data_IF_942793048540
#
_entry.id   IF_942793048540
#
_cell.length_a   1.000
_cell.length_b   1.000
_cell.length_c   1.000
_cell.angle_alpha   90.00
_cell.angle_beta   90.00
_cell.angle_gamma   90.00
#
_symmetry.space_group_name_H-M   'P 1'
#
loop_
_entity.id
_entity.type
_entity.pdbx_description
1 polymer ?
#
# COMPACT_ATOMS: atom_id res chain seq x y z
N UNK A 1 11.27 13.42 -24.43
CA UNK A 1 11.01 13.69 -26.00
C UNK A 1 10.80 12.00 -26.06
N UNK A 2 11.55 10.91 -25.92
CA UNK A 2 10.78 9.40 -26.33
C UNK A 2 9.05 9.32 -25.66
N UNK A 3 9.11 10.39 -24.29
CA UNK A 3 7.97 10.35 -23.59
C UNK A 3 6.85 10.99 -24.00
N UNK A 4 7.18 12.21 -24.57
CA UNK A 4 6.21 12.96 -25.12
C UNK A 4 6.16 14.53 -23.94
N UNK A 5 7.07 14.52 -22.39
CA UNK A 5 7.01 15.37 -21.87
C UNK A 5 8.10 16.17 -21.97
N UNK A 6 8.14 17.53 -21.27
CA UNK A 6 8.43 18.81 -21.06
C UNK A 6 9.74 18.47 -20.25
N UNK A 7 11.37 18.56 -20.24
CA UNK A 7 12.05 18.03 -19.40
C UNK A 7 12.22 18.06 -18.48
N UNK A 8 11.62 19.67 -17.63
CA UNK A 8 11.26 19.98 -16.11
C UNK A 8 10.06 19.51 -15.57
N UNK A 9 9.49 18.53 -16.49
CA UNK A 9 8.08 17.74 -15.49
C UNK A 9 8.37 16.26 -15.75
N UNK A 10 9.70 15.96 -15.42
CA UNK A 10 10.22 15.01 -14.99
C UNK A 10 10.50 15.00 -13.79
N UNK A 11 9.44 14.00 -13.08
CA UNK A 11 10.02 13.75 -11.43
C UNK A 11 10.52 12.42 -11.37
N UNK A 12 11.43 11.62 -10.59
CA UNK A 12 12.05 10.95 -10.10
C UNK A 12 11.08 9.81 -9.81
N UNK A 13 9.69 9.99 -9.73
CA UNK A 13 8.76 8.57 -10.05
C UNK A 13 8.52 8.80 -11.11
N UNK A 14 7.67 9.39 -11.62
CA UNK A 14 7.54 9.69 -13.42
C UNK A 14 8.59 8.52 -14.06
N UNK A 15 9.82 9.56 -13.82
CA UNK A 15 10.98 8.53 -14.46
C UNK A 15 11.33 7.11 -14.10
N UNK A 16 11.19 6.51 -12.86
CA UNK A 16 11.37 5.08 -12.50
C UNK A 16 9.87 4.52 -12.77
N UNK A 17 8.48 5.09 -13.20
CA UNK A 17 7.28 4.38 -13.98
C UNK A 17 7.56 4.38 -15.32
N UNK A 18 8.63 5.25 -15.97
CA UNK A 18 8.68 4.95 -17.48
C UNK A 18 9.65 3.68 -17.67
N UNK A 19 10.24 3.44 -16.86
CA UNK A 19 10.88 2.35 -16.58
C UNK A 19 10.32 1.19 -16.23
N UNK A 20 9.50 0.93 -15.48
CA UNK A 20 8.63 -0.31 -15.32
C UNK A 20 8.07 -0.56 -16.62
N UNK A 21 7.35 0.91 -16.86
CA UNK A 21 6.37 0.23 -18.08
C UNK A 21 7.34 0.05 -19.59
N UNK A 22 8.23 0.22 -19.63
CA UNK A 22 8.84 -0.36 -20.91
C UNK A 22 9.85 -0.69 -20.76
N UNK A 23 9.96 -1.89 -19.16
CA UNK A 23 10.49 -2.89 -19.04
C UNK A 23 9.80 -4.51 -19.50
N UNK A 24 8.65 -4.25 -20.36
CA UNK A 24 7.94 -5.30 -20.35
C UNK A 24 8.88 -6.26 -21.31
N UNK A 25 8.99 -7.30 -20.77
CA UNK A 25 9.65 -8.49 -21.77
C UNK A 25 8.27 -8.60 -22.93
N UNK A 26 8.56 -9.02 -24.06
CA UNK A 26 7.66 -9.25 -25.16
C UNK A 26 7.08 -10.89 -24.60
N UNK A 27 5.77 -10.64 -23.98
CA UNK A 27 5.65 -12.25 -23.82
C UNK A 27 5.40 -13.45 -24.42
N UNK A 28 5.69 -14.56 -24.71
CA UNK A 28 6.20 -15.31 -24.99
C UNK A 28 4.50 -16.27 -25.77
N UNK A 29 5.05 -16.99 -26.42
CA UNK A 29 3.50 -17.97 -26.82
C UNK A 29 3.38 -19.14 -25.43
N UNK A 30 5.05 -19.53 -25.02
CA UNK A 30 4.70 -20.70 -23.98
C UNK A 30 5.14 -20.02 -22.54
N UNK A 31 4.78 -18.72 -22.55
CA UNK A 31 4.88 -18.05 -21.08
C UNK A 31 3.61 -18.92 -20.06
N UNK A 32 3.72 -19.14 -19.08
CA UNK A 32 2.65 -19.41 -18.24
C UNK A 32 2.10 -18.19 -17.96
N UNK A 33 0.77 -18.09 -17.99
CA UNK A 33 -0.16 -17.24 -18.13
C UNK A 33 0.10 -16.84 -16.13
N UNK A 34 0.14 -17.22 -15.36
CA UNK A 34 0.99 -16.71 -14.06
C UNK A 34 2.19 -17.17 -13.78
N UNK A 35 2.75 -16.29 -12.67
CA UNK A 35 4.43 -16.55 -11.94
C UNK A 35 4.57 -18.13 -11.14
N UNK A 36 5.63 -18.29 -11.23
CA UNK A 36 5.95 -19.80 -10.35
C UNK A 36 5.46 -19.86 -9.03
N UNK A 37 5.12 -18.79 -8.03
CA UNK A 37 5.15 -18.35 -7.27
C UNK A 37 3.28 -18.33 -7.11
N UNK A 38 2.84 -18.10 -7.75
CA UNK A 38 1.37 -17.68 -7.75
C UNK A 38 0.58 -18.76 -8.63
N UNK A 39 1.47 -19.83 -8.92
CA UNK A 39 0.48 -21.21 -9.24
C UNK A 39 0.88 -22.18 -8.54
N UNK A 40 1.79 -22.24 -7.45
CA UNK A 40 1.90 -22.83 -6.21
C UNK A 40 0.73 -22.44 -5.34
N UNK A 41 0.88 -20.96 -5.27
CA UNK A 41 0.15 -20.62 -4.18
C UNK A 41 -1.35 -21.19 -4.50
N UNK A 42 -1.68 -20.77 -5.29
CA UNK A 42 -2.80 -21.41 -6.21
C UNK A 42 -3.16 -23.26 -6.27
N UNK A 43 -2.16 -23.88 -5.88
CA UNK A 43 -2.15 -25.30 -5.93
C UNK A 43 -2.39 -25.50 -4.47
N UNK A 44 -1.68 -24.71 -4.02
CA UNK A 44 -1.88 -24.70 -2.11
C UNK A 44 -3.14 -24.64 -1.42
N UNK A 45 -3.89 -23.96 -2.18
CA UNK A 45 -5.29 -23.58 -2.19
C UNK A 45 -5.96 -24.03 -2.27
N UNK A 46 -6.21 -24.79 -3.87
CA UNK A 46 -6.62 -25.69 -3.95
C UNK A 46 -7.13 -26.46 -3.09
N UNK A 47 -5.76 -27.25 -2.85
CA UNK A 47 -5.32 -28.47 -1.73
C UNK A 47 -5.80 -27.82 -0.65
N UNK A 48 -6.52 -26.87 -0.05
CA UNK A 48 -6.91 -26.33 1.27
C UNK A 48 -5.33 -26.55 1.98
N UNK A 49 -4.53 -26.24 1.54
CA UNK A 49 -2.83 -26.05 2.89
C UNK A 49 -3.57 -25.16 3.07
N UNK A 50 -2.59 -24.58 5.06
CA UNK A 50 -2.33 -23.22 5.58
C UNK A 50 -1.33 -22.51 4.27
N UNK A 51 -1.80 -21.27 4.59
CA UNK A 51 -0.37 -20.80 3.67
C UNK A 51 -0.61 -19.67 4.63
N UNK A 52 1.08 -19.40 4.62
CA UNK A 52 1.53 -17.89 5.35
C UNK A 52 2.84 -17.63 5.03
N UNK A 53 3.02 -16.38 5.03
CA UNK A 53 4.08 -15.58 4.55
C UNK A 53 5.96 -15.41 5.32
N UNK A 54 6.70 -15.61 4.72
CA UNK A 54 7.69 -14.84 5.19
C UNK A 54 8.41 -13.98 5.22
N UNK A 55 8.00 -13.05 4.54
CA UNK A 55 8.06 -11.55 4.70
C UNK A 55 7.06 -10.78 4.96
N UNK A 56 7.26 -9.73 5.51
CA UNK A 56 6.06 -8.52 5.48
C UNK A 56 5.73 -8.11 4.08
N UNK A 57 4.68 -7.03 3.65
CA UNK A 57 4.05 -6.35 2.38
C UNK A 57 5.24 -5.04 2.33
N UNK A 58 5.65 -5.13 3.41
CA UNK A 58 6.33 -3.68 3.38
C UNK A 58 7.87 -4.03 2.83
N UNK A 59 8.01 -5.16 3.00
CA UNK A 59 9.74 -5.44 2.84
C UNK A 59 9.71 -5.93 1.18
N UNK A 60 8.63 -6.27 1.05
CA UNK A 60 8.79 -6.76 -0.47
C UNK A 60 7.91 -5.17 -1.51
N UNK A 61 7.60 -4.46 -0.61
CA UNK A 61 6.81 -2.94 -1.63
C UNK A 61 7.20 -1.86 -0.42
N UNK A 62 8.20 -1.08 -0.53
CA UNK A 62 8.35 0.13 0.26
C UNK A 62 8.77 1.05 -0.59
N UNK A 63 7.03 2.40 -1.36
CA UNK A 63 7.04 3.29 -1.95
C UNK A 63 8.26 4.48 -1.19
N UNK A 64 8.51 4.59 -0.16
CA UNK A 64 9.55 5.55 0.07
C UNK A 64 10.84 5.40 0.25
N UNK A 65 11.38 4.12 0.00
CA UNK A 65 12.82 3.39 -0.05
C UNK A 65 13.08 3.52 -1.78
N UNK A 66 12.54 3.05 -3.09
CA UNK A 66 12.16 3.53 -4.00
C UNK A 66 12.38 4.45 -3.98
N UNK A 67 11.68 5.42 -4.07
CA UNK A 67 11.84 6.89 -4.11
C UNK A 67 13.13 7.43 -3.38
N UNK A 68 13.97 6.69 -2.49
CA UNK A 68 15.39 7.51 -2.07
C UNK A 68 16.32 7.10 -3.15
N UNK A 69 16.27 5.86 -3.45
CA UNK A 69 17.34 5.82 -5.23
C UNK A 69 17.08 6.79 -5.59
N UNK A 70 18.65 7.76 -6.24
CA UNK A 70 19.08 8.80 -6.85
C UNK A 70 18.51 8.43 -8.32
N UNK A 71 18.08 9.29 -8.82
CA UNK A 71 17.50 9.32 -10.38
C UNK A 71 18.68 8.78 -10.65
N UNK A 72 19.18 7.93 -11.29
CA UNK A 72 20.16 7.33 -12.39
C UNK A 72 19.85 7.57 -13.92
N UNK A 73 19.67 8.96 -14.26
CA UNK A 73 20.00 9.15 -15.83
C UNK A 73 20.20 8.71 -16.77
N UNK A 74 21.59 7.94 -16.82
CA UNK A 74 22.22 6.70 -17.21
C UNK A 74 21.84 5.60 -17.17
N UNK A 75 21.04 5.05 -16.05
CA UNK A 75 20.04 3.79 -16.33
C UNK A 75 18.51 3.92 -16.99
N UNK A 76 18.19 5.33 -17.14
CA UNK A 76 17.22 6.00 -17.89
C UNK A 76 17.52 5.81 -18.92
N UNK A 77 18.71 6.19 -19.89
CA UNK A 77 18.53 6.34 -20.86
C UNK A 77 19.64 5.19 -21.72
N UNK A 78 19.59 4.15 -21.21
CA UNK A 78 19.97 3.22 -21.54
C UNK A 78 19.13 1.95 -21.91
N UNK A 79 18.11 2.52 -21.43
CA UNK A 79 16.78 1.47 -21.24
C UNK A 79 16.82 0.94 -22.48
N UNK A 80 17.21 0.03 -23.45
CA UNK A 80 17.41 -0.62 -24.61
C UNK A 80 18.35 -2.10 -24.91
N UNK A 81 17.05 -3.36 -25.14
CA UNK A 81 17.76 -4.32 -25.53
C UNK A 81 18.79 -5.42 -24.79
N UNK A 82 19.57 -4.75 -23.99
CA UNK A 82 21.03 -5.19 -22.89
C UNK A 82 20.16 -5.80 -21.98
N UNK A 83 18.30 -5.03 -21.68
CA UNK A 83 18.03 -5.48 -20.08
C UNK A 83 17.01 -7.16 -20.57
N UNK A 84 16.72 -6.52 -21.84
CA UNK A 84 16.35 -8.47 -22.62
C UNK A 84 17.13 -9.56 -22.61
N UNK A 85 18.43 -9.05 -22.84
CA UNK A 85 19.55 -10.01 -23.44
C UNK A 85 19.85 -10.88 -21.26
N UNK A 86 20.17 -9.50 -20.40
CA UNK A 86 20.18 -10.05 -19.11
C UNK A 86 18.84 -11.07 -18.57
N UNK A 87 17.20 -10.60 -18.81
CA UNK A 87 16.30 -11.45 -18.12
C UNK A 87 16.40 -12.48 -19.23
N UNK A 88 16.33 -12.87 -20.11
CA UNK A 88 16.71 -14.28 -21.02
C UNK A 88 17.71 -15.03 -20.47
N UNK A 89 18.63 -14.55 -20.05
CA UNK A 89 20.24 -14.91 -19.27
C UNK A 89 19.62 -15.50 -18.04
N UNK A 90 18.59 -14.69 -16.95
CA UNK A 90 18.66 -14.86 -15.69
C UNK A 90 17.56 -16.35 -15.76
N UNK A 91 16.60 -16.22 -16.52
CA UNK A 91 15.49 -17.22 -17.13
C UNK A 91 16.61 -18.52 -17.16
N UNK A 92 17.37 -18.49 -18.48
CA UNK A 92 18.37 -19.94 -18.68
C UNK A 92 19.24 -20.20 -17.77
N UNK A 93 19.47 -19.10 -16.42
CA UNK A 93 20.37 -19.58 -15.37
C UNK A 93 19.42 -20.45 -14.67
N UNK A 94 18.16 -19.56 -14.36
CA UNK A 94 17.29 -19.99 -13.24
C UNK A 94 16.91 -21.78 -13.62
N UNK A 95 16.40 -22.01 -14.88
CA UNK A 95 16.42 -23.33 -15.56
C UNK A 95 17.03 -24.11 -15.67
N UNK A 96 18.40 -23.77 -15.59
CA UNK A 96 19.71 -24.59 -15.67
C UNK A 96 20.00 -24.77 -14.07
N UNK A 97 19.29 -23.90 -13.35
CA UNK A 97 19.44 -24.59 -12.03
C UNK A 97 20.95 -24.37 -11.19
N UNK A 98 21.88 -23.27 -11.77
CA UNK A 98 23.07 -22.75 -11.40
C UNK A 98 22.57 -21.73 -10.84
N UNK A 99 22.74 -21.93 -9.40
CA UNK A 99 22.88 -21.11 -8.53
C UNK A 99 23.88 -20.25 -8.42
N UNK A 100 25.14 -20.48 -8.81
CA UNK A 100 26.80 -19.93 -8.83
C UNK A 100 26.63 -18.71 -9.52
N UNK A 101 25.76 -19.31 -10.39
CA UNK A 101 25.38 -17.59 -11.95
C UNK A 101 24.56 -17.19 -11.03
N UNK A 102 23.77 -17.50 -10.94
CA UNK A 102 22.32 -16.73 -9.93
C UNK A 102 22.99 -16.04 -9.31
N UNK A 103 24.12 -15.98 -8.03
CA UNK A 103 24.82 -15.51 -7.29
C UNK A 103 25.68 -14.27 -8.30
N UNK A 104 26.77 -14.55 -9.10
CA UNK A 104 27.46 -13.56 -10.19
C UNK A 104 26.40 -12.67 -10.72
N UNK A 105 25.23 -13.32 -11.23
CA UNK A 105 24.26 -12.01 -12.13
C UNK A 105 24.14 -10.88 -10.94
N UNK A 106 23.80 -11.25 -9.72
CA UNK A 106 22.93 -10.49 -8.50
C UNK A 106 23.84 -9.93 -7.78
N UNK A 107 25.17 -10.03 -7.84
CA UNK A 107 26.12 -9.21 -7.55
C UNK A 107 26.44 -7.78 -7.86
N UNK A 108 26.23 -7.69 -8.64
CA UNK A 108 27.08 -6.51 -9.17
C UNK A 108 25.59 -5.06 -8.92
N UNK A 109 24.76 -5.27 -8.41
CA UNK A 109 23.96 -3.82 -7.68
C UNK A 109 24.03 -3.98 -5.90
N UNK A 110 25.40 -3.47 -5.61
CA UNK A 110 25.28 -3.38 -4.43
C UNK A 110 24.36 -2.69 -3.23
N UNK A 111 23.79 -1.47 -4.00
CA UNK A 111 22.40 -1.44 -2.98
C UNK A 111 21.21 -2.65 -2.93
N UNK A 112 21.28 -3.20 -3.90
CA UNK A 112 20.47 -4.67 -4.10
C UNK A 112 20.72 -5.80 -2.99
N UNK A 113 22.29 -5.68 -2.71
CA UNK A 113 22.66 -6.57 -1.79
C UNK A 113 22.04 -6.24 -0.57
N UNK A 114 22.56 -5.04 0.13
CA UNK A 114 22.19 -5.17 1.88
C UNK A 114 20.35 -5.33 2.15
N UNK A 115 19.70 -5.00 1.02
CA UNK A 115 18.25 -5.35 0.89
C UNK A 115 18.04 -6.76 1.04
N UNK A 116 18.94 -7.19 0.15
CA UNK A 116 18.65 -8.97 0.20
C UNK A 116 18.72 -9.55 1.30
N UNK A 117 20.20 -9.09 2.14
CA UNK A 117 20.86 -9.89 3.03
C UNK A 117 19.73 -9.64 4.30
N UNK A 118 19.74 -8.50 4.47
CA UNK A 118 18.31 -7.85 6.04
C UNK A 118 16.99 -9.09 5.23
N UNK A 119 16.80 -9.31 4.12
CA UNK A 119 15.61 -10.17 3.81
C UNK A 119 15.99 -11.59 4.06
N UNK A 120 16.97 -11.92 3.74
CA UNK A 120 17.46 -13.21 3.95
C UNK A 120 17.62 -14.02 5.78
N UNK A 121 18.10 -12.99 6.43
CA UNK A 121 18.23 -12.65 7.83
C UNK A 121 16.97 -12.93 8.28
N UNK A 122 15.90 -12.17 8.04
CA UNK A 122 14.45 -12.42 8.39
C UNK A 122 13.95 -13.29 7.73
N UNK A 123 13.91 -14.32 6.38
CA UNK A 123 12.94 -15.34 6.21
C UNK A 123 13.87 -16.52 6.84
N UNK A 124 15.28 -16.74 7.16
CA UNK A 124 15.68 -17.64 8.23
C UNK A 124 15.52 -17.88 9.74
N UNK A 125 15.27 -16.82 10.10
CA UNK A 125 14.55 -17.00 11.43
C UNK A 125 13.09 -17.33 11.21
N UNK A 126 12.24 -16.72 10.74
CA UNK A 126 10.84 -17.19 10.46
C UNK A 126 11.11 -18.65 9.88
N UNK A 127 11.83 -18.97 8.78
CA UNK A 127 11.71 -20.61 8.36
C UNK A 127 11.77 -21.82 9.57
N UNK A 128 13.27 -21.30 10.61
CA UNK A 128 13.53 -21.76 11.89
C UNK A 128 11.78 -22.35 12.60
N UNK A 129 11.83 -20.95 12.86
CA UNK A 129 10.63 -20.79 13.67
C UNK A 129 9.16 -22.07 13.45
N UNK A 130 9.12 -21.78 11.98
CA UNK A 130 7.65 -22.31 11.44
C UNK A 130 8.19 -24.13 10.76
N UNK A 131 9.27 -23.98 10.55
CA UNK A 131 9.94 -25.86 10.48
C UNK A 131 9.49 -27.03 11.22
N UNK A 132 9.49 -25.77 12.91
CA UNK A 132 9.73 -26.68 14.24
C UNK A 132 8.38 -26.82 14.47
N UNK A 133 7.27 -26.21 13.79
CA UNK A 133 6.06 -26.38 14.10
C UNK A 133 5.59 -28.05 13.06
N UNK A 134 6.14 -27.81 11.68
CA UNK A 134 5.14 -29.12 10.69
C UNK A 134 6.54 -28.90 9.64
N UNK A 135 6.23 -29.84 9.18
CA UNK A 135 6.95 -30.03 8.03
C UNK A 135 6.15 -28.96 6.98
N UNK A 136 6.97 -28.27 6.05
CA UNK A 136 6.06 -26.76 5.23
C UNK A 136 7.72 -26.64 4.22
N UNK A 137 6.16 -26.33 3.44
CA UNK A 137 7.11 -26.26 1.74
C UNK A 137 7.15 -24.71 1.77
N UNK A 138 8.22 -24.35 1.17
CA UNK A 138 9.03 -22.52 1.30
C UNK A 138 9.01 -22.60 -0.28
N UNK A 139 8.36 -21.28 -0.58
CA UNK A 139 8.69 -20.98 -1.68
C UNK A 139 9.62 -19.29 -1.59
N UNK A 140 10.45 -19.21 -2.33
CA UNK A 140 11.43 -17.30 -2.29
C UNK A 140 12.25 -17.41 -3.38
N UNK A 141 12.74 -16.65 -4.27
CA UNK A 141 12.62 -16.16 -5.22
C UNK A 141 14.47 -16.73 -5.33
N UNK A 142 14.99 -17.15 -5.97
CA UNK A 142 16.63 -18.01 -6.06
C UNK A 142 17.53 -17.23 -5.64
N UNK A 143 17.29 -16.02 -5.90
CA UNK A 143 18.69 -14.98 -5.27
C UNK A 143 18.89 -14.76 -3.88
N UNK A 144 17.76 -15.72 -3.15
CA UNK A 144 17.86 -15.21 -1.93
C UNK A 144 18.75 -16.72 -0.96
N UNK A 145 18.90 -18.17 -1.87
CA UNK A 145 19.53 -19.02 -1.72
C UNK A 145 21.11 -18.83 -1.75
N UNK A 146 21.96 -18.93 -2.62
CA UNK A 146 23.50 -18.69 -2.69
C UNK A 146 24.46 -17.30 -1.70
N UNK A 147 25.39 -17.51 -1.74
CA UNK A 147 25.95 -17.13 -0.62
C UNK A 147 26.49 -17.13 0.66
N UNK A 148 27.18 -16.20 1.21
CA UNK A 148 27.17 -16.50 2.63
C UNK A 148 26.23 -15.90 3.39
N UNK A 149 25.50 -14.94 3.36
CA UNK A 149 24.03 -14.26 3.48
C UNK A 149 23.12 -14.97 3.13
N UNK A 150 23.12 -15.96 2.26
CA UNK A 150 22.12 -16.66 1.87
C UNK A 150 21.45 -17.55 2.15
N UNK A 151 20.46 -17.98 2.42
CA UNK A 151 19.27 -18.79 3.17
C UNK A 151 19.72 -20.05 3.64
N UNK A 152 20.41 -20.46 2.23
CA UNK A 152 20.95 -22.24 2.75
C UNK A 152 22.02 -21.68 3.67
N UNK A 153 22.91 -21.13 3.65
CA UNK A 153 24.41 -20.78 4.51
C UNK A 153 23.65 -19.95 6.22
N UNK A 154 22.83 -19.24 5.89
CA UNK A 154 22.28 -19.17 7.40
C UNK A 154 21.38 -20.67 7.73
N UNK A 155 20.88 -20.94 7.37
CA UNK A 155 20.04 -22.30 7.95
C UNK A 155 21.04 -23.32 8.15
N UNK A 156 22.52 -23.60 7.35
CA UNK A 156 23.47 -24.83 8.06
C UNK A 156 23.83 -23.94 9.22
N UNK A 157 24.20 -22.40 9.44
CA UNK A 157 24.45 -21.90 10.59
C UNK A 157 23.43 -22.23 12.09
N UNK A 158 22.55 -22.34 11.76
CA UNK A 158 21.33 -22.59 12.73
C UNK A 158 21.43 -23.98 12.91
N UNK A 159 22.03 -25.01 12.23
CA UNK A 159 22.68 -26.47 12.90
C UNK A 159 21.35 -27.64 11.56
N UNK A 160 20.81 -26.80 10.98
CA UNK A 160 19.76 -27.61 9.91
C UNK A 160 20.69 -28.22 9.05
N UNK A 161 20.46 -29.56 8.47
CA UNK A 161 20.94 -29.88 7.44
C UNK A 161 20.25 -29.91 6.17
N UNK A 162 21.08 -29.39 4.99
CA UNK A 162 20.75 -28.59 4.30
C UNK A 162 20.66 -29.10 2.55
N UNK A 163 19.57 -29.68 1.77
CA UNK A 163 20.20 -31.36 0.64
C UNK A 163 19.19 -30.82 0.05
N UNK A 164 20.28 -30.91 -1.21
CA UNK A 164 19.58 -30.42 -2.66
C UNK A 164 18.49 -31.66 -3.07
N UNK A 165 17.43 -31.53 -3.43
CA UNK A 165 16.60 -32.83 -4.03
C UNK A 165 16.51 -32.81 -5.42
N UNK A 166 17.70 -33.70 -5.67
CA UNK A 166 18.62 -33.98 -6.88
C UNK A 166 17.08 -35.44 -7.37
N UNK A 167 16.67 -35.34 -8.67
CA UNK A 167 16.37 -36.21 -9.40
C UNK A 167 14.75 -36.74 -9.56
N UNK A 168 14.01 -35.49 -9.05
CA UNK A 168 12.73 -35.45 -9.42
C UNK A 168 12.25 -35.67 -10.93
N UNK A 169 11.12 -36.20 -11.18
CA UNK A 169 10.83 -36.28 -12.73
C UNK A 169 10.39 -34.64 -12.99
N UNK A 170 10.83 -34.05 -14.02
CA UNK A 170 9.89 -33.11 -14.20
C UNK A 170 8.93 -33.18 -15.20
N UNK A 171 7.98 -32.99 -14.69
CA UNK A 171 6.38 -32.68 -15.02
C UNK A 171 6.22 -31.43 -15.84
N UNK A 172 5.65 -32.01 -17.08
CA UNK A 172 5.22 -30.85 -18.10
C UNK A 172 3.98 -30.22 -17.22
N UNK A 173 3.77 -28.99 -17.13
CA UNK A 173 3.14 -28.31 -16.65
C UNK A 173 1.07 -28.65 -17.17
N UNK A 174 1.41 -28.77 -18.51
CA UNK A 174 0.58 -29.44 -19.14
C UNK A 174 -0.44 -30.70 -18.42
N UNK A 175 0.49 -31.38 -18.28
CA UNK A 175 0.25 -33.06 -17.77
C UNK A 175 -0.03 -32.99 -16.04
N UNK A 176 -0.19 -31.39 -15.81
CA UNK A 176 -0.22 -31.34 -14.01
C UNK A 176 -1.70 -30.64 -13.83
N UNK A 177 -2.96 -31.59 -13.93
CA UNK A 177 -4.28 -31.23 -13.58
C UNK A 177 -4.60 -31.37 -11.88
N UNK A 178 -4.92 -30.15 -11.42
CA UNK A 178 -5.45 -30.43 -10.39
C UNK A 178 -6.89 -29.89 -10.36
N UNK A 179 -7.76 -30.15 -9.67
CA UNK A 179 -9.14 -29.34 -9.67
C UNK A 179 -8.91 -27.82 -8.95
N UNK A 180 -8.85 -26.25 -9.69
CA UNK A 180 -8.69 -25.74 -9.14
C UNK A 180 -10.38 -25.78 -8.31
N UNK A 181 -10.36 -25.89 -6.97
CA UNK A 181 -11.15 -25.61 -6.03
C UNK A 181 -11.38 -23.97 -5.86
N UNK A 182 -12.78 -23.43 -5.96
CA UNK A 182 -13.02 -22.10 -5.81
C UNK A 182 -12.10 -21.71 -4.28
N UNK A 183 -11.82 -20.74 -4.58
CA UNK A 183 -11.15 -20.35 -2.94
C UNK A 183 -12.52 -20.13 -2.45
N UNK A 184 -12.03 -20.45 -1.09
CA UNK A 184 -13.60 -20.48 -0.30
C UNK A 184 -13.92 -19.01 0.08
N UNK A 185 -14.80 -18.30 -0.42
CA UNK A 185 -14.83 -16.78 0.23
C UNK A 185 -15.08 -16.70 1.31
N UNK A 186 -15.03 -15.64 2.05
CA UNK A 186 -14.99 -16.09 3.96
C UNK A 186 -16.14 -14.69 3.64
N UNK A 187 -16.72 -14.30 5.29
CA UNK A 187 -16.93 -13.08 5.39
C UNK A 187 -15.81 -12.00 5.95
N UNK A 188 -15.81 -11.56 5.60
CA UNK A 188 -14.82 -10.27 6.09
C UNK A 188 -15.66 -8.76 6.91
N UNK A 189 -14.79 -8.51 7.61
CA UNK A 189 -15.26 -7.31 8.87
C UNK A 189 -14.38 -6.36 9.07
N UNK A 190 -13.98 -5.57 8.92
CA UNK A 190 -13.01 -4.16 9.66
C UNK A 190 -13.38 -4.27 10.77
N UNK A 191 -12.32 -3.66 11.63
CA UNK A 191 -12.35 -3.27 13.09
C UNK A 191 -13.74 -2.34 13.20
N UNK A 192 -14.33 -1.71 12.49
CA UNK A 192 -15.74 -1.36 12.96
C UNK A 192 -17.02 -2.27 13.18
N UNK A 193 -16.73 -3.37 12.35
CA UNK A 193 -17.96 -4.10 12.49
C UNK A 193 -19.13 -3.59 12.36
N UNK A 194 -19.17 -3.26 11.46
CA UNK A 194 -20.53 -2.10 11.15
C UNK A 194 -21.63 -2.91 9.85
N UNK A 195 -20.72 -3.54 8.86
CA UNK A 195 -21.05 -4.40 7.98
C UNK A 195 -20.19 -5.18 7.40
N UNK A 196 -20.22 -6.07 6.69
CA UNK A 196 -20.04 -7.12 6.06
C UNK A 196 -20.20 -7.50 4.79
N UNK A 197 -18.94 -7.47 3.82
CA UNK A 197 -18.64 -8.42 2.90
C UNK A 197 -17.90 -9.91 2.60
N UNK A 198 -17.95 -10.63 1.49
CA UNK A 198 -17.44 -11.53 1.30
C UNK A 198 -16.44 -11.34 0.70
N UNK A 199 -14.76 -11.57 1.38
CA UNK A 199 -13.32 -11.77 0.27
C UNK A 199 -13.19 -12.92 -0.80
N UNK A 200 -12.20 -13.23 -1.53
CA UNK A 200 -11.47 -14.69 -1.60
C UNK A 200 -10.63 -15.08 -0.24
N UNK A 201 -9.96 -13.94 0.97
CA UNK A 201 -9.36 -14.60 1.97
C UNK A 201 -9.91 -13.51 3.04
N UNK A 202 -8.83 -14.02 3.88
CA UNK A 202 -8.77 -12.73 5.42
C UNK A 202 -8.49 -11.44 4.10
N UNK A 203 -9.07 -10.63 5.50
CA UNK A 203 -8.67 -9.22 5.31
C UNK A 203 -7.31 -8.77 6.16
N UNK A 204 -6.13 -8.06 5.93
CA UNK A 204 -5.45 -7.51 6.85
C UNK A 204 -5.68 -5.68 7.20
N UNK A 205 -5.08 -5.04 8.40
CA UNK A 205 -5.59 -3.53 8.01
C UNK A 205 -4.38 -2.79 7.49
N UNK A 206 -4.99 -1.76 6.94
CA UNK A 206 -3.43 -1.33 6.07
C UNK A 206 -3.40 0.23 6.64
N UNK A 207 -1.88 0.24 7.24
CA UNK A 207 -1.37 1.62 7.78
C UNK A 207 -1.85 1.64 9.61
N UNK A 208 -2.10 2.68 9.70
CA UNK A 208 -2.65 3.46 10.84
C UNK A 208 -3.65 4.32 10.66
N UNK A 209 -5.18 4.37 10.10
CA UNK A 209 -5.76 4.92 10.01
C UNK A 209 -6.29 6.15 10.98
N UNK A 210 -6.62 7.12 10.95
CA UNK A 210 -6.88 8.80 11.74
C UNK A 210 -8.05 7.88 12.67
N UNK A 211 -7.71 7.95 13.55
CA UNK A 211 -8.94 7.71 14.94
C UNK A 211 -10.50 7.91 14.17
N UNK A 212 -11.61 6.69 14.25
CA UNK A 212 -12.86 7.14 13.35
C UNK A 212 -12.74 6.60 12.12
N UNK A 213 -11.83 6.01 11.37
CA UNK A 213 -11.77 5.61 10.65
C UNK A 213 -11.18 4.37 10.37
N UNK A 214 -11.67 3.22 9.88
CA UNK A 214 -10.93 1.78 9.64
C UNK A 214 -10.38 1.91 7.88
N UNK A 215 -9.89 1.23 8.00
CA UNK A 215 -8.98 0.46 5.97
C UNK A 215 -8.32 -0.57 6.20
N UNK A 216 -8.92 -1.60 5.37
CA UNK A 216 -8.71 -3.10 5.24
C UNK A 216 -8.39 -2.86 3.71
N UNK A 217 -7.54 -4.28 3.25
CA UNK A 217 -7.46 -5.02 2.07
C UNK A 217 -7.03 -6.32 2.26
N UNK A 218 -7.52 -7.22 1.22
CA UNK A 218 -7.24 -8.12 0.97
C UNK A 218 -6.37 -8.34 -0.37
N UNK A 219 -5.76 -8.59 -0.85
CA UNK A 219 -4.48 -8.63 -2.46
C UNK A 219 -5.39 -10.26 -2.59
N UNK A 220 -6.00 -10.20 -3.75
CA UNK A 220 -5.87 -11.25 -4.39
C UNK A 220 -4.88 -11.51 -5.75
N UNK A 221 -4.08 -12.40 -4.90
CA UNK A 221 -2.94 -12.39 -5.93
C UNK A 221 -3.10 -13.70 -7.46
N UNK A 222 -4.06 -14.38 -6.92
CA UNK A 222 -4.75 -15.15 -7.89
C UNK A 222 -5.22 -14.56 -9.51
N UNK A 223 -6.06 -13.53 -9.02
CA UNK A 223 -6.95 -12.58 -9.92
C UNK A 223 -6.15 -11.47 -9.95
N UNK A 224 -5.45 -10.60 -9.73
CA UNK A 224 -4.86 -9.75 -9.59
C UNK A 224 -5.85 -8.74 -9.02
N UNK A 225 -6.52 -8.56 -8.10
CA UNK A 225 -7.51 -8.08 -7.82
C UNK A 225 -7.18 -7.42 -6.30
N UNK A 226 -7.01 -6.60 -5.39
CA UNK A 226 -7.07 -5.87 -4.23
C UNK A 226 -8.48 -5.13 -3.99
N UNK A 227 -9.13 -6.18 -2.98
CA UNK A 227 -10.61 -5.84 -2.29
C UNK A 227 -9.96 -4.50 -1.36
N UNK A 228 -10.48 -3.71 -1.03
CA UNK A 228 -10.77 -2.42 0.22
C UNK A 228 -11.72 -2.48 0.84
N UNK A 229 -12.00 -2.16 1.98
CA UNK A 229 -13.01 -2.17 3.17
C UNK A 229 -12.38 -0.88 3.84
N UNK A 230 -13.60 0.27 3.30
CA UNK A 230 -12.83 1.41 4.74
C UNK A 230 -13.94 2.39 5.00
N UNK A 231 -14.30 2.38 6.30
CA UNK A 231 -15.43 3.27 6.32
C UNK A 231 -15.05 4.48 7.30
N UNK A 232 -15.59 5.24 7.57
CA UNK A 232 -15.29 7.09 8.63
C UNK A 232 -16.60 7.34 9.03
N UNK A 233 -16.60 7.71 10.14
CA UNK A 233 -17.68 8.64 10.57
C UNK A 233 -18.05 10.18 10.11
N UNK A 234 -18.57 10.67 9.86
CA UNK A 234 -19.30 11.86 9.65
C UNK A 234 -20.12 12.34 10.31
N UNK A 235 -19.21 13.83 11.28
CA UNK A 235 -20.07 14.46 11.73
C UNK A 235 -20.67 15.98 11.20
N UNK A 236 -21.21 16.59 11.77
CA UNK A 236 -21.69 18.04 11.63
C UNK A 236 -23.13 17.89 10.88
N UNK A 237 -23.36 19.03 10.17
CA UNK A 237 -24.49 19.12 9.19
C UNK A 237 -24.42 18.52 7.94
N UNK A 238 -23.10 18.39 7.14
CA UNK A 238 -23.29 18.31 6.24
C UNK A 238 -23.88 17.00 5.61
N UNK A 239 -25.11 17.03 4.85
CA UNK A 239 -25.69 15.69 4.21
C UNK A 239 -24.49 14.47 3.71
N UNK A 240 -24.80 13.39 4.36
CA UNK A 240 -23.74 12.48 3.83
C UNK A 240 -23.71 11.90 2.58
N UNK A 241 -24.62 12.02 1.46
CA UNK A 241 -24.51 12.01 0.03
C UNK A 241 -23.55 12.77 -0.40
N UNK A 242 -23.81 14.22 0.20
CA UNK A 242 -22.70 15.38 -0.84
C UNK A 242 -20.89 14.63 -0.18
N UNK A 243 -21.01 14.36 1.16
CA UNK A 243 -19.60 13.76 1.03
C UNK A 243 -19.14 12.84 0.80
N UNK A 244 -19.83 11.74 0.69
CA UNK A 244 -19.66 10.90 -0.78
C UNK A 244 -18.74 11.29 -2.08
N UNK A 245 -19.64 12.28 -2.95
CA UNK A 245 -19.52 12.82 -3.66
C UNK A 245 -18.35 13.86 -3.88
N UNK A 246 -17.74 14.29 -2.79
CA UNK A 246 -16.51 15.52 -2.61
C UNK A 246 -15.66 14.22 -2.30
N UNK A 247 -15.52 13.30 -1.17
CA UNK A 247 -15.05 12.03 -1.58
C UNK A 247 -14.49 11.21 -2.63
N UNK A 248 -15.33 11.10 -3.91
CA UNK A 248 -15.25 10.80 -5.18
C UNK A 248 -14.60 11.60 -5.98
N UNK A 249 -14.79 13.43 -5.85
CA UNK A 249 -14.02 14.21 -6.65
C UNK A 249 -12.98 14.20 -5.66
N UNK A 250 -11.68 13.83 -4.61
CA UNK A 250 -11.14 13.79 -4.25
C UNK A 250 -10.16 12.44 -4.75
N UNK A 251 -10.58 11.53 -4.77
CA UNK A 251 -9.78 9.96 -5.46
C UNK A 251 -9.89 10.46 -7.03
N UNK A 252 -10.75 11.02 -7.56
CA UNK A 252 -10.25 11.27 -9.37
C UNK A 252 -8.91 12.33 -9.41
N UNK A 253 -8.78 12.64 -8.26
CA UNK A 253 -7.42 13.70 -8.44
C UNK A 253 -6.33 12.47 -8.09
N UNK A 254 -5.81 13.00 -9.54
CA UNK A 254 -4.08 11.62 -10.13
C UNK A 254 -4.51 10.51 -10.70
N UNK A 255 -5.84 10.21 -11.18
CA UNK A 255 -6.34 9.21 -12.10
C UNK A 255 -6.18 9.56 -13.41
N UNK A 256 -5.87 9.04 -13.85
CA UNK A 256 -5.56 9.25 -15.99
C UNK A 256 -7.00 9.55 -16.45
N UNK A 257 -7.98 8.66 -15.90
CA UNK A 257 -9.21 8.79 -16.28
C UNK A 257 -10.44 8.49 -14.74
N UNK A 258 -11.31 9.24 -14.97
CA UNK A 258 -12.72 9.00 -14.13
C UNK A 258 -14.52 9.29 -14.87
N UNK A 259 -14.33 7.72 -14.82
CA UNK A 259 -16.16 8.03 -15.38
C UNK A 259 -16.98 8.93 -14.32
N UNK A 260 -18.59 8.77 -14.65
CA UNK A 260 -19.53 9.34 -14.38
C UNK A 260 -19.95 9.04 -12.95
N UNK A 261 -19.97 9.65 -11.78
CA UNK A 261 -20.50 9.34 -10.13
C UNK A 261 -22.24 8.87 -10.98
N UNK A 262 -22.36 7.34 -10.61
CA UNK A 262 -23.86 6.83 -10.84
C UNK A 262 -24.66 6.71 -9.25
N UNK A 263 -25.35 7.28 -9.13
CA UNK A 263 -26.45 7.11 -8.15
C UNK A 263 -27.05 5.48 -8.09
N UNK A 264 -26.80 4.89 -6.97
CA UNK A 264 -27.58 3.41 -6.86
C UNK A 264 -28.45 3.25 -5.61
N UNK A 265 -29.26 2.10 -5.70
CA UNK A 265 -29.86 1.69 -4.24
C UNK A 265 -29.10 0.18 -3.92
N UNK A 266 -28.33 0.42 -2.82
CA UNK A 266 -27.84 -0.62 -2.27
C UNK A 266 -28.51 -1.22 -0.96
N UNK A 267 -28.88 -1.84 -0.61
CA UNK A 267 -29.87 -2.56 0.96
C UNK A 267 -30.79 -0.97 1.38
N UNK A 268 -31.34 -0.72 0.57
CA UNK A 268 -32.35 0.35 0.56
C UNK A 268 -31.76 2.09 1.32
N UNK A 269 -30.15 1.44 0.40
CA UNK A 269 -29.25 3.06 1.50
C UNK A 269 -28.94 3.64 -0.49
N UNK A 270 -29.21 5.06 -0.26
CA UNK A 270 -28.25 5.88 -0.95
C UNK A 270 -26.91 5.37 -1.05
N UNK A 271 -26.37 5.32 -2.68
CA UNK A 271 -25.30 4.53 -2.79
C UNK A 271 -24.15 5.48 -4.17
N UNK A 272 -23.34 5.53 -4.14
CA UNK A 272 -22.67 6.13 -5.21
C UNK A 272 -21.72 5.12 -5.91
N UNK A 273 -21.54 4.84 -7.31
CA UNK A 273 -20.50 4.35 -7.79
C UNK A 273 -19.71 5.13 -8.82
N UNK A 274 -18.50 4.88 -9.04
CA UNK A 274 -17.54 5.37 -10.05
C UNK A 274 -16.31 4.69 -10.59
N UNK A 275 -15.91 4.52 -11.52
CA UNK A 275 -14.73 3.80 -11.88
C UNK A 275 -13.77 4.81 -12.62
N UNK A 276 -12.45 4.28 -12.44
CA UNK A 276 -11.77 5.05 -12.42
C UNK A 276 -10.46 4.40 -13.13
N UNK A 277 -9.33 4.93 -13.52
CA UNK A 277 -8.14 4.57 -14.50
C UNK A 277 -6.74 5.31 -13.65
N UNK A 278 -5.99 4.89 -13.28
CA UNK A 278 -4.99 6.19 -13.23
C UNK A 278 -3.78 5.94 -14.34
N UNK A 279 -2.38 6.71 -13.53
CA UNK A 279 -1.16 6.39 -14.58
C UNK A 279 -0.71 5.64 -14.50
N UNK A 280 -0.74 4.22 -13.62
CA UNK A 280 0.00 3.18 -13.63
C UNK A 280 -1.20 1.89 -14.55
N UNK A 281 -2.13 2.30 -15.65
CA UNK A 281 -2.94 1.92 -15.99
C UNK A 281 -3.85 0.66 -14.50
N UNK A 282 -4.04 0.86 -13.32
CA UNK A 282 -4.60 0.53 -12.70
C UNK A 282 -6.43 0.77 -12.80
N UNK A 283 -7.08 0.12 -12.82
CA UNK A 283 -8.25 0.28 -13.31
C UNK A 283 -9.20 -0.20 -11.68
N UNK A 284 -9.85 0.65 -11.45
CA UNK A 284 -11.24 1.05 -9.97
C UNK A 284 -12.59 0.74 -10.16
N UNK A 285 -13.01 0.40 -9.23
CA UNK A 285 -14.47 0.44 -9.25
C UNK A 285 -14.68 0.69 -7.48
N UNK A 286 -15.11 1.76 -7.64
CA UNK A 286 -15.49 2.59 -6.03
C UNK A 286 -16.83 2.34 -5.90
N UNK A 287 -17.25 2.24 -4.22
CA UNK A 287 -18.67 2.39 -4.34
C UNK A 287 -18.65 2.94 -3.00
N UNK A 288 -19.17 4.28 -2.71
CA UNK A 288 -19.85 5.13 -1.36
C UNK A 288 -21.09 4.57 -1.10
N UNK A 289 -21.19 4.07 -0.19
CA UNK A 289 -22.80 3.72 0.54
C UNK A 289 -23.08 5.16 2.08
N UNK A 290 -23.96 5.45 1.89
CA UNK A 290 -24.31 6.20 3.32
C UNK A 290 -24.99 5.15 4.25
N UNK A 291 -24.51 5.28 5.50
CA UNK A 291 -24.57 4.25 6.92
C UNK A 291 -25.48 5.04 8.21
N UNK A 292 -26.35 6.02 8.24
CA UNK A 292 -26.56 6.77 9.03
C UNK A 292 -25.02 8.13 8.78
N UNK A 293 -24.68 8.20 10.21
CA UNK A 293 -23.40 9.28 10.18
C UNK A 293 -22.04 8.37 9.68
N UNK A 294 -22.24 7.30 9.13
CA UNK A 294 -21.11 6.36 8.49
C UNK A 294 -20.95 6.23 6.68
N UNK A 295 -19.86 6.48 6.54
CA UNK A 295 -19.84 6.64 5.21
C UNK A 295 -18.86 5.06 4.76
N UNK A 296 -19.43 4.22 4.06
CA UNK A 296 -18.78 2.88 3.95
C UNK A 296 -18.00 3.14 2.06
N UNK A 297 -16.79 2.81 2.29
CA UNK A 297 -16.20 2.79 0.53
C UNK A 297 -15.64 1.16 0.72
N UNK A 298 -16.26 0.69 0.10
CA UNK A 298 -15.53 -0.44 -1.20
C UNK A 298 -15.01 -0.12 -2.51
N UNK A 299 -14.09 -0.85 -2.54
CA UNK A 299 -12.91 -0.36 -3.62
C UNK A 299 -12.37 -2.30 -4.48
N UNK A 300 -12.26 -2.19 -5.43
CA UNK A 300 -11.67 -2.97 -6.16
C UNK A 300 -10.70 -2.23 -6.81
N UNK A 301 -9.27 -3.06 -6.96
CA UNK A 301 -8.41 -1.87 -7.97
C UNK A 301 -7.71 -3.42 -8.99
N UNK A 302 -7.50 -3.24 -9.72
CA UNK A 302 -6.60 -4.52 -10.66
C UNK A 302 -6.14 -4.08 -11.65
N UNK A 303 -5.27 -4.36 -12.54
CA UNK A 303 -4.29 -4.66 -13.81
C UNK A 303 -5.34 -4.26 -14.75
N UNK A 304 -6.46 -5.56 -14.86
CA UNK A 304 -7.29 -6.00 -16.04
C UNK A 304 -8.90 -5.29 -15.45
N UNK A 305 -9.05 -4.16 -16.58
CA UNK A 305 -10.13 -4.00 -16.84
C UNK A 305 -11.20 -4.85 -16.95
N UNK A 306 -11.05 -5.54 -17.36
CA UNK A 306 -12.17 -6.97 -17.79
C UNK A 306 -12.79 -7.23 -16.24
N UNK A 307 -11.95 -7.43 -15.03
CA UNK A 307 -12.12 -7.68 -13.83
C UNK A 307 -12.86 -6.66 -13.03
N UNK A 308 -13.03 -5.40 -13.27
CA UNK A 308 -14.23 -4.61 -12.46
C UNK A 308 -15.40 -4.48 -12.91
N UNK A 309 -15.79 -5.98 -13.41
CA UNK A 309 -17.26 -6.73 -13.35
C UNK A 309 -17.26 -8.04 -13.33
N UNK A 310 -16.10 -8.36 -13.15
CA UNK A 310 -16.31 -10.06 -13.05
C UNK A 310 -17.18 -10.86 -12.54
N UNK A 311 -17.38 -12.48 -12.49
CA UNK A 311 -18.35 -12.32 -10.88
C UNK A 311 -17.80 -12.25 -9.38
N UNK A 312 -16.61 -12.58 -9.54
CA UNK A 312 -16.06 -11.60 -8.23
C UNK A 312 -16.10 -11.01 -7.68
N UNK A 313 -16.12 -9.72 -8.46
CA UNK A 313 -16.26 -8.06 -8.06
C UNK A 313 -18.16 -8.32 -7.93
N UNK A 314 -18.47 -8.90 -8.56
CA UNK A 314 -20.16 -8.80 -8.50
C UNK A 314 -19.91 -9.65 -6.97
N UNK A 315 -20.09 -10.43 -7.16
CA UNK A 315 -19.54 -10.97 -5.63
C UNK A 315 -19.43 -9.92 -4.31
N UNK A 316 -17.78 -9.47 -4.32
CA UNK A 316 -17.52 -8.50 -3.17
C UNK A 316 -18.44 -7.18 -3.03
N UNK A 317 -18.98 -6.76 -3.84
CA UNK A 317 -20.12 -5.37 -4.11
C UNK A 317 -21.22 -6.32 -3.52
N UNK A 318 -22.18 -7.09 -4.03
CA UNK A 318 -23.25 -7.58 -3.90
C UNK A 318 -23.67 -8.44 -2.43
N UNK A 319 -22.44 -8.98 -1.56
CA UNK A 319 -22.29 -9.52 -0.69
C UNK A 319 -22.42 -8.68 0.58
N UNK A 320 -22.05 -7.21 0.30
CA UNK A 320 -22.86 -6.75 1.15
C UNK A 320 -23.87 -6.33 2.54
N UNK A 321 -23.42 -6.81 3.64
CA UNK A 321 -25.08 -6.62 4.78
C UNK A 321 -24.37 -5.61 5.86
N UNK A 322 -25.40 -4.81 5.51
CA UNK A 322 -25.31 -3.64 7.21
C UNK A 322 -25.56 -4.47 8.06
N UNK A 323 -24.48 -4.87 9.26
CA UNK A 323 -24.66 -5.27 10.45
C UNK A 323 -25.24 -4.36 11.40
N UNK A 324 -24.76 -3.10 11.71
CA UNK A 324 -25.22 -2.24 12.81
C UNK A 324 -25.53 -0.81 11.68
N UNK A 325 -26.23 0.16 12.44
CA UNK A 325 -25.54 1.46 12.47
C UNK A 325 -24.58 2.14 13.02
N UNK A 326 -23.52 2.30 12.78
CA UNK A 326 -22.62 3.17 13.75
C UNK A 326 -23.25 4.57 14.10
N UNK A 327 -23.26 4.88 15.60
CA UNK A 327 -23.47 6.26 15.67
C UNK A 327 -22.19 7.15 15.73
N UNK A 328 -22.24 8.26 15.63
CA UNK A 328 -21.20 9.02 16.55
C UNK A 328 -21.50 9.00 17.92
N UNK A 329 -20.15 9.03 18.66
CA UNK A 329 -20.20 8.57 20.13
C UNK A 329 -20.92 9.77 20.74
N UNK A 330 -21.89 9.47 21.62
CA UNK A 330 -22.75 10.39 22.32
C UNK A 330 -21.85 11.31 22.37
N UNK A 331 -22.37 12.59 21.65
CA UNK A 331 -21.49 13.71 21.98
C UNK A 331 -21.19 13.36 24.15
N UNK A 332 -20.19 13.47 24.24
CA UNK A 332 -19.90 14.20 25.43
C UNK A 332 -20.27 15.48 25.23
N UNK A 333 -21.57 16.04 25.99
CA UNK A 333 -21.99 17.15 26.01
C UNK A 333 -20.23 17.91 26.49
N UNK A 334 -19.68 18.25 25.07
CA UNK A 334 -18.20 18.45 25.42
C UNK A 334 -18.14 20.54 25.92
N UNK A 335 -18.90 20.28 26.99
CA UNK A 335 -18.50 21.06 27.88
C UNK A 335 -17.35 20.61 29.10
N UNK A 336 -16.39 19.39 28.79
CA UNK A 336 -15.39 19.19 28.18
C UNK A 336 -14.15 20.19 28.27
N UNK A 337 -13.80 21.27 28.97
CA UNK A 337 -13.25 22.08 28.22
C UNK A 337 -12.02 21.97 27.51
N UNK A 338 -11.49 22.62 26.36
CA UNK A 338 -10.63 22.44 25.92
C UNK A 338 -9.54 22.69 26.70
N UNK A 339 -8.26 21.36 26.27
CA UNK A 339 -7.57 21.35 27.11
C UNK A 339 -6.05 21.89 26.86
N UNK A 340 -5.81 22.22 28.36
CA UNK A 340 -4.47 22.67 27.89
C UNK A 340 -3.40 21.83 27.72
N UNK A 341 -2.48 21.99 26.45
CA UNK A 341 -1.09 21.47 26.20
C UNK A 341 -0.41 22.37 25.87
N UNK A 342 1.04 22.33 26.88
CA UNK A 342 1.89 23.21 26.62
C UNK A 342 3.42 22.81 27.05
N UNK A 343 4.38 23.10 26.17
CA UNK A 343 5.29 22.70 25.91
C UNK A 343 6.37 24.27 26.25
N UNK A 344 6.94 23.75 27.62
CA UNK A 344 7.80 24.93 28.32
C UNK A 344 9.29 24.49 27.87
N UNK A 345 9.64 24.14 27.00
CA UNK A 345 10.56 24.16 26.50
C UNK A 345 11.08 24.31 25.46
N UNK A 346 9.66 24.30 24.58
CA UNK A 346 9.42 24.98 23.22
C UNK A 346 8.48 26.23 23.18
N UNK A 347 7.90 26.70 24.45
CA UNK A 347 7.61 27.57 24.52
C UNK A 347 6.44 28.03 23.72
N UNK A 348 5.48 26.76 23.37
CA UNK A 348 4.49 27.09 23.42
C UNK A 348 3.11 26.70 23.97
N UNK A 349 1.89 27.11 23.72
CA UNK A 349 0.71 26.54 24.91
C UNK A 349 -0.31 26.37 23.52
N UNK A 350 -0.84 25.52 23.88
CA UNK A 350 -2.26 25.25 22.97
C UNK A 350 -3.09 24.23 23.53
N UNK A 351 -4.73 25.34 23.01
CA UNK A 351 -6.05 24.02 23.70
C UNK A 351 -6.30 22.93 22.52
N UNK A 352 -6.18 21.99 23.13
CA UNK A 352 -7.33 20.42 22.10
C UNK A 352 -8.62 20.30 23.07
N UNK A 353 -8.77 19.81 21.95
CA UNK A 353 -10.88 19.00 23.02
C UNK A 353 -10.36 17.75 23.29
N UNK A 354 -9.20 17.34 23.81
CA UNK A 354 -8.96 16.39 23.94
C UNK A 354 -7.03 16.16 23.99
N UNK A 355 -6.88 15.30 24.33
CA UNK A 355 -5.17 14.60 24.60
C UNK A 355 -4.26 13.97 23.34
N UNK A 356 -3.81 15.15 22.83
CA UNK A 356 -3.29 14.98 21.48
C UNK A 356 -1.96 13.79 21.58
N UNK A 357 -2.02 12.73 20.68
CA UNK A 357 -1.26 12.04 20.79
C UNK A 357 0.03 11.79 19.77
N UNK A 358 1.32 11.03 20.33
CA UNK A 358 2.37 11.25 19.39
C UNK A 358 1.63 10.52 17.60
N UNK A 359 2.02 11.27 16.41
CA UNK A 359 1.45 10.78 15.22
C UNK A 359 2.69 10.43 14.57
N UNK A 360 3.02 9.39 13.96
CA UNK A 360 4.26 9.09 13.18
C UNK A 360 4.24 8.90 11.56
N UNK A 361 2.84 8.90 11.46
CA UNK A 361 2.29 8.88 10.34
C UNK A 361 2.41 10.13 9.46
N UNK A 362 1.66 10.75 10.40
CA UNK A 362 1.32 12.44 10.30
C UNK A 362 2.75 12.99 10.07
N UNK A 363 3.65 12.62 10.67
CA UNK A 363 5.30 12.84 10.77
C UNK A 363 5.44 12.51 9.53
N UNK A 364 5.40 11.52 8.63
CA UNK A 364 6.01 10.81 7.76
C UNK A 364 5.35 11.66 6.04
N UNK A 365 4.06 11.88 6.62
CA UNK A 365 3.69 12.77 5.63
C UNK A 365 3.51 14.46 5.33
N UNK A 366 4.58 14.87 6.43
CA UNK A 366 4.73 16.24 6.77
C UNK A 366 5.86 16.51 6.20
N UNK A 367 6.93 15.65 6.64
CA UNK A 367 8.45 15.52 5.80
C UNK A 367 8.24 15.64 4.45
N UNK A 368 8.83 17.20 4.16
CA UNK A 368 8.66 17.53 2.74
C UNK A 368 10.42 17.13 2.46
N UNK A 369 10.94 17.10 1.32
CA UNK A 369 12.01 16.65 0.65
C UNK A 369 12.79 17.03 1.28
N UNK A 370 13.19 18.31 1.78
CA UNK A 370 14.19 19.27 2.58
C UNK A 370 14.19 18.92 3.55
N UNK A 371 13.99 17.47 4.22
CA UNK A 371 14.41 16.74 5.88
C UNK A 371 15.62 17.59 6.59
N UNK A 372 16.43 17.48 5.52
CA UNK A 372 17.93 18.33 5.83
C UNK A 372 18.10 18.79 7.03
N UNK A 373 17.34 20.05 7.32
CA UNK A 373 17.47 21.35 8.29
C UNK A 373 16.25 21.46 9.30
N UNK A 374 15.39 20.20 9.53
CA UNK A 374 13.99 20.54 10.50
C UNK A 374 13.82 19.04 11.38
N UNK A 375 13.99 19.45 12.59
CA UNK A 375 13.51 18.92 13.43
C UNK A 375 12.02 18.87 13.98
N UNK A 376 11.87 17.94 12.94
CA UNK A 376 9.62 17.57 13.22
C UNK A 376 9.11 17.11 14.22
N UNK A 377 8.16 17.51 15.38
CA UNK A 377 7.53 16.40 15.93
C UNK A 377 6.00 16.44 15.57
N UNK A 378 4.66 15.95 15.36
CA UNK A 378 3.67 16.00 15.02
C UNK A 378 2.57 15.18 16.45
N UNK A 379 1.66 15.41 16.63
CA UNK A 379 1.26 15.29 17.33
C UNK A 379 -0.80 15.41 17.08
N UNK A 380 -1.83 14.65 16.67
CA UNK A 380 -3.06 14.43 16.56
C UNK A 380 -3.92 14.15 17.24
N UNK A 381 -5.14 14.72 17.15
CA UNK A 381 -6.55 14.38 17.84
C UNK A 381 -7.67 14.51 16.97
N UNK A 382 -8.60 13.13 17.10
CA UNK A 382 -9.76 13.67 16.31
C UNK A 382 -10.69 13.25 17.34
N UNK A 383 -11.49 14.77 17.10
CA UNK A 383 -12.91 14.68 17.92
C UNK A 383 -14.27 14.14 16.25
N UNK A 384 -14.23 12.59 17.08
CA UNK A 384 -15.13 11.95 16.37
C UNK A 384 -16.64 12.33 16.32
N UNK A 385 -17.06 13.49 17.84
CA UNK A 385 -17.86 14.08 17.47
C UNK A 385 -18.56 14.29 16.52
N UNK A 386 -17.52 15.92 16.30
CA UNK A 386 -17.53 17.54 15.24
C UNK A 386 -16.95 17.03 14.38
N UNK A 387 -16.46 15.44 13.81
CA UNK A 387 -15.34 14.92 12.56
C UNK A 387 -14.45 15.91 12.45
N UNK A 388 -13.54 16.61 13.54
CA UNK A 388 -12.71 17.55 13.20
C UNK A 388 -11.35 16.64 13.76
N UNK A 389 -10.87 16.53 12.59
CA UNK A 389 -9.02 16.36 13.08
C UNK A 389 -8.21 17.26 13.67
N UNK A 390 -7.65 17.52 14.69
CA UNK A 390 -6.61 18.49 14.80
C UNK A 390 -5.06 17.98 14.72
N UNK A 391 -4.43 18.54 14.30
CA UNK A 391 -2.87 18.54 14.23
C UNK A 391 -1.86 19.49 14.90
N UNK A 392 -1.09 18.97 15.69
CA UNK A 392 -0.02 20.21 16.20
C UNK A 392 1.14 19.64 15.10
N UNK A 393 1.83 20.44 14.07
CA UNK A 393 3.03 20.23 13.69
C UNK A 393 4.05 21.03 14.82
N UNK A 394 5.27 20.92 15.39
CA UNK A 394 5.99 21.69 15.61
C UNK A 394 7.64 21.32 14.77
N UNK A 395 8.08 22.00 14.27
CA UNK A 395 9.43 22.84 13.47
C UNK A 395 10.57 23.09 14.01
N UNK A 396 11.52 22.45 14.76
CA UNK A 396 12.76 23.27 15.14
C UNK A 396 13.82 23.01 14.24
N UNK A 397 14.47 24.56 13.57
CA UNK A 397 15.73 23.83 12.90
C UNK A 397 16.73 23.59 13.81
N UNK A 398 17.61 22.55 12.82
CA UNK A 398 18.32 22.11 12.94
C UNK A 398 20.16 22.75 13.73
N UNK A 399 20.65 22.22 14.65
CA UNK A 399 21.92 23.87 14.83
C UNK A 399 22.42 23.60 14.03
N UNK A 400 22.84 24.84 13.70
CA UNK A 400 23.69 25.89 12.66
C UNK A 400 22.44 26.40 11.39
N UNK A 401 21.03 26.04 11.14
CA UNK A 401 20.15 26.54 10.71
C UNK A 401 19.59 27.81 10.89
N UNK A 402 19.00 28.93 10.27
CA UNK A 402 18.45 29.76 10.72
C UNK A 402 17.37 30.30 10.46
N UNK A 403 16.13 30.68 10.75
CA UNK A 403 15.03 31.15 10.12
C UNK A 403 15.10 32.45 9.72
N UNK A 404 15.63 32.61 8.36
CA UNK A 404 15.93 33.95 7.86
C UNK A 404 14.51 34.99 7.44
N UNK A 405 13.26 34.53 6.83
CA UNK A 405 12.27 34.87 7.00
C UNK A 405 10.73 33.89 7.59
N UNK A 406 10.46 34.25 8.56
CA UNK A 406 9.54 33.81 9.17
C UNK A 406 8.48 33.48 8.40
N UNK A 407 7.93 34.70 7.91
CA UNK A 407 6.30 34.28 6.93
C UNK A 407 7.14 33.56 5.25
N UNK A 408 7.99 33.52 5.23
CA UNK A 408 8.25 32.19 4.12
C UNK A 408 7.57 31.16 4.39
N UNK A 409 7.98 30.10 5.42
CA UNK A 409 7.35 28.83 5.98
C UNK A 409 6.08 29.11 6.13
N UNK A 410 5.32 30.01 6.41
CA UNK A 410 3.94 30.23 6.86
C UNK A 410 2.71 30.22 5.31
N UNK A 411 3.26 31.44 4.37
CA UNK A 411 3.29 31.30 3.00
C UNK A 411 3.62 30.07 2.16
N UNK A 412 4.80 29.34 2.12
CA UNK A 412 4.85 28.09 1.44
C UNK A 412 3.84 26.80 2.26
N UNK A 413 3.53 26.72 3.57
CA UNK A 413 2.90 25.51 4.03
C UNK A 413 1.15 26.05 3.65
N UNK A 414 0.52 27.61 3.81
CA UNK A 414 -0.48 28.00 2.37
C UNK A 414 -0.93 27.69 1.50
N UNK A 415 0.56 27.61 0.48
CA UNK A 415 0.48 26.99 -0.60
C UNK A 415 0.67 25.85 -1.02
N UNK A 416 1.19 25.14 -0.48
CA UNK A 416 1.35 23.74 -0.42
C UNK A 416 -0.06 22.97 0.07
N UNK A 417 -0.70 23.83 1.31
CA UNK A 417 -2.32 23.22 1.47
C UNK A 417 -3.25 24.14 0.23
N UNK A 418 -3.07 24.82 -0.09
CA UNK A 418 -3.80 25.36 -1.42
C UNK A 418 -4.11 24.38 -2.50
N UNK A 419 -2.66 24.01 -2.89
CA UNK A 419 -2.18 23.02 -4.01
C UNK A 419 -3.16 21.92 -3.78
N UNK A 420 -3.12 21.56 -2.37
CA UNK A 420 -3.89 20.31 -2.57
C UNK A 420 -5.45 20.54 -3.31
N UNK A 421 -5.62 19.45 -3.86
CA UNK A 421 -7.10 20.06 -4.19
C UNK A 421 -8.29 19.43 -3.07
N UNK A 422 -9.23 20.00 -3.15
CA UNK A 422 -10.24 19.76 -1.84
C UNK A 422 -9.71 20.54 -0.83
N UNK A 423 -9.18 20.73 -0.23
CA UNK A 423 -8.78 21.69 0.58
C UNK A 423 -9.53 23.35 0.45
N UNK A 424 -10.07 23.57 1.58
CA UNK A 424 -10.91 25.11 1.44
C UNK A 424 -10.06 25.77 2.73
N UNK A 425 -9.31 26.61 2.42
CA UNK A 425 -8.48 27.10 3.84
C UNK A 425 -9.81 28.56 4.15
N UNK A 426 -10.70 27.76 5.49
CA UNK A 426 -11.21 29.37 5.94
C UNK A 426 -10.74 30.03 6.45
N UNK A 427 -10.02 30.46 7.64
CA UNK A 427 -9.17 30.72 8.11
C UNK A 427 -7.58 30.84 8.34
N UNK A 428 -6.73 31.84 8.58
CA UNK A 428 -5.28 32.15 8.50
C UNK A 428 -4.99 33.09 9.91
N UNK A 429 -4.35 32.62 11.11
CA UNK A 429 -4.33 33.52 11.87
C UNK A 429 -2.81 32.75 11.95
N UNK A 430 -1.97 34.44 12.16
CA UNK A 430 -0.40 34.55 12.32
C UNK A 430 -0.41 35.07 13.87
N UNK A 431 0.47 34.17 15.01
CA UNK A 431 0.63 34.78 16.55
C UNK A 431 2.04 34.73 16.15
N UNK A 432 2.92 35.84 16.72
CA UNK A 432 4.11 36.23 16.85
C UNK A 432 4.03 36.59 18.30
N UNK A 433 5.44 36.09 18.89
CA UNK A 433 5.81 36.36 20.20
C UNK A 433 7.14 37.08 19.81
#
# INVERSE_FOLDING_TARGET
KELGIAAEAITQRRAWMYLQDHADLPVRKDDMPEAMDVYLYTIARSKQKVVTGIEDLKDQFDPAEEMKTALDAERLLKHNRHEIGYYEDLVRVYVAQDLNRVEKMTASDTAGIEELVRRNRKMARRLDSLMALRPTFFTMGAAHLPGTDGVISLLRARGFTVEPVLGGRKVDPSDYHFERTQIGWVRSQNDSASFSVETPGAIAPVGTPPPGMSMSVHADVHTEIAYFLMDFLVGGDDPIDSVIVQRFALLRQGKKKAGPVRHLLVNGRSAYEMLMEDEEKTHYRVRGIGNGPEVILLMIGTQDERELKSADAERFFGSLKILRTRSLPLAATSNEPWQDYSDSTRGYGVQFPGAPEKDADMLQQLRAADAGSWRVETRSWFDATNSRFYVLAVRETLPGYIITDPNSIIEEAVTNLKARPGISITNIDTVRR
#
